data_IF_485229341735
#
_entry.id   IF_485229341735
#
_cell.length_a   1.000
_cell.length_b   1.000
_cell.length_c   1.000
_cell.angle_alpha   90.00
_cell.angle_beta   90.00
_cell.angle_gamma   90.00
#
_symmetry.space_group_name_H-M   'P 1'
#
loop_
_entity.id
_entity.type
_entity.pdbx_description
1 polymer ?
#
# COMPACT_ATOMS: atom_id res chain seq x y z
N UNK A 1 5.48 26.61 -22.51
CA UNK A 1 6.12 26.99 -21.23
C UNK A 1 4.31 26.75 -20.51
N UNK A 2 5.08 26.06 -19.13
CA UNK A 2 3.30 25.64 -18.46
C UNK A 2 3.98 26.78 -17.28
N UNK A 3 2.87 27.60 -17.13
CA UNK A 3 2.75 28.75 -16.01
C UNK A 3 2.48 27.99 -14.75
N UNK A 4 3.17 28.78 -14.19
CA UNK A 4 3.13 28.57 -12.74
C UNK A 4 1.54 28.46 -12.13
N UNK A 5 0.64 29.20 -12.70
CA UNK A 5 -0.34 29.32 -12.38
C UNK A 5 -1.67 27.49 -12.65
N UNK A 6 -0.97 26.99 -13.56
CA UNK A 6 -1.66 25.68 -14.19
C UNK A 6 -0.52 24.06 -13.44
N UNK A 7 -0.10 24.96 -13.01
CA UNK A 7 0.94 23.70 -11.69
C UNK A 7 0.14 23.89 -10.31
N UNK A 8 0.39 24.99 -9.83
CA UNK A 8 -0.87 25.13 -8.85
C UNK A 8 -2.33 24.90 -8.96
N UNK A 9 -2.80 24.62 -9.40
CA UNK A 9 -4.30 24.43 -10.12
C UNK A 9 -4.13 22.88 -9.85
N UNK A 10 -2.96 22.64 -10.53
CA UNK A 10 -3.41 20.92 -11.15
C UNK A 10 -2.71 20.32 -9.26
N UNK A 11 -1.89 20.55 -8.73
CA UNK A 11 -1.82 20.59 -7.46
C UNK A 11 -2.80 20.43 -6.47
N UNK A 12 -3.62 21.68 -6.23
CA UNK A 12 -4.83 22.17 -5.95
C UNK A 12 -5.83 20.59 -6.51
N UNK A 13 -5.93 20.43 -7.54
CA UNK A 13 -6.80 19.67 -7.65
C UNK A 13 -6.90 18.22 -7.46
N UNK A 14 -5.43 17.91 -7.30
CA UNK A 14 -4.66 16.35 -6.87
C UNK A 14 -5.12 16.27 -5.52
N UNK A 15 -4.76 17.53 -4.68
CA UNK A 15 -4.63 17.29 -3.38
C UNK A 15 -6.31 17.36 -2.88
N UNK A 16 -7.38 18.15 -3.70
CA UNK A 16 -8.15 17.97 -3.04
C UNK A 16 -9.13 16.82 -3.24
N UNK A 17 -8.80 15.98 -4.55
CA UNK A 17 -9.04 14.56 -4.81
C UNK A 17 -8.49 13.42 -4.02
N UNK A 18 -7.70 13.89 -3.40
CA UNK A 18 -6.66 12.95 -2.46
C UNK A 18 -7.47 13.51 -1.21
N UNK A 19 -8.10 14.48 -1.10
CA UNK A 19 -9.10 14.88 0.29
C UNK A 19 -10.38 14.01 0.25
N UNK A 20 -10.68 14.04 -0.55
CA UNK A 20 -11.86 14.00 -0.75
C UNK A 20 -11.81 12.15 -0.93
N UNK A 21 -10.99 11.28 -1.60
CA UNK A 21 -10.76 10.09 -1.62
C UNK A 21 -10.69 9.65 -0.07
N UNK A 22 -10.05 10.33 1.12
CA UNK A 22 -9.93 10.22 2.27
C UNK A 22 -11.12 10.12 2.52
N UNK A 23 -12.09 10.27 2.07
CA UNK A 23 -13.54 10.21 3.32
C UNK A 23 -14.31 8.87 2.86
N UNK A 24 -14.09 8.88 1.38
CA UNK A 24 -14.62 7.47 1.04
C UNK A 24 -14.43 5.86 1.57
N UNK A 25 -15.37 4.86 2.10
CA UNK A 25 -14.80 3.55 2.19
C UNK A 25 -13.84 3.54 1.46
N UNK A 26 -12.98 2.57 1.88
CA UNK A 26 -11.38 2.00 0.79
C UNK A 26 -12.52 1.42 0.09
N UNK A 27 -13.51 0.73 -0.06
CA UNK A 27 -14.21 -0.11 -1.26
C UNK A 27 -14.72 0.71 -2.31
N UNK A 28 -14.60 2.11 -1.92
CA UNK A 28 -15.74 2.91 -2.94
C UNK A 28 -14.34 3.43 -3.38
N UNK A 29 -13.64 4.09 -2.77
CA UNK A 29 -12.64 4.75 -3.39
C UNK A 29 -11.26 3.88 -4.39
N UNK A 30 -11.15 2.87 -3.74
CA UNK A 30 -10.81 1.52 -4.66
C UNK A 30 -11.61 1.72 -6.02
N UNK A 31 -13.08 0.78 -5.93
CA UNK A 31 -13.81 1.08 -7.28
C UNK A 31 -13.80 2.31 -8.42
N UNK A 32 -13.64 3.34 -7.53
CA UNK A 32 -13.42 5.12 -8.59
C UNK A 32 -11.82 4.81 -8.95
N UNK A 33 -10.87 4.48 -8.26
CA UNK A 33 -10.09 4.48 -8.86
C UNK A 33 -9.79 3.19 -10.09
N UNK A 34 -10.70 2.31 -9.84
CA UNK A 34 -10.48 1.15 -10.83
C UNK A 34 -10.88 1.87 -12.28
N UNK A 35 -12.60 2.75 -12.35
CA UNK A 35 -12.70 3.42 -12.95
C UNK A 35 -12.00 4.16 -13.98
N UNK A 36 -11.11 5.66 -12.97
CA UNK A 36 -10.31 6.15 -13.57
C UNK A 36 -9.15 5.39 -14.43
N UNK A 37 -8.58 4.08 -14.01
CA UNK A 37 -7.73 3.22 -14.69
C UNK A 37 -7.86 2.94 -15.70
N UNK A 38 -9.60 2.26 -15.79
CA UNK A 38 -9.96 1.70 -17.16
C UNK A 38 -10.51 2.93 -18.07
N UNK A 39 -11.02 3.82 -17.88
CA UNK A 39 -11.10 5.17 -18.99
C UNK A 39 -9.66 5.26 -19.42
N UNK A 40 -8.93 5.42 -18.44
CA UNK A 40 -7.08 5.74 -19.02
C UNK A 40 -6.85 4.85 -20.18
N UNK A 41 -7.23 3.53 -19.65
CA UNK A 41 -7.29 2.34 -20.85
C UNK A 41 -7.52 2.21 -22.19
N UNK A 42 -8.70 2.99 -21.96
CA UNK A 42 -9.62 3.02 -23.36
C UNK A 42 -8.91 4.31 -23.67
N UNK A 43 -8.56 5.35 -23.26
CA UNK A 43 -7.99 6.76 -23.53
C UNK A 43 -6.40 6.19 -24.32
N UNK A 44 -5.86 5.47 -23.95
CA UNK A 44 -4.40 5.58 -24.11
C UNK A 44 -4.77 4.09 -25.25
N UNK A 45 -5.87 3.24 -25.35
CA UNK A 45 -5.70 2.30 -26.66
C UNK A 45 -6.28 3.24 -27.91
N UNK A 46 -7.06 4.74 -27.42
CA UNK A 46 -7.76 5.46 -28.94
C UNK A 46 -6.51 6.36 -29.39
N UNK A 47 -5.16 6.09 -28.51
CA UNK A 47 -3.80 6.79 -29.69
C UNK A 47 -3.26 5.70 -29.82
N UNK A 48 -3.04 6.34 -31.50
CA UNK A 48 -1.96 5.40 -32.63
C UNK A 48 -0.84 5.44 -31.67
N UNK A 49 -0.40 4.31 -32.25
CA UNK A 49 1.49 4.10 -31.72
C UNK A 49 2.00 3.34 -32.79
N UNK A 50 2.62 5.31 -33.01
CA UNK A 50 3.07 5.97 -34.40
C UNK A 50 4.73 6.16 -33.85
N UNK A 51 5.58 5.59 -34.79
CA UNK A 51 7.36 5.88 -34.44
C UNK A 51 7.35 7.20 -34.38
N UNK A 52 8.25 7.30 -33.32
CA UNK A 52 8.22 8.83 -32.51
C UNK A 52 6.78 9.15 -31.67
N UNK A 53 5.56 8.43 -31.18
CA UNK A 53 5.18 8.53 -30.48
C UNK A 53 5.82 8.21 -28.95
N UNK A 54 5.04 9.11 -28.08
CA UNK A 54 5.91 9.21 -26.66
C UNK A 54 5.89 8.28 -25.76
N UNK A 55 5.04 7.30 -26.14
CA UNK A 55 5.26 5.45 -25.28
C UNK A 55 6.73 4.71 -25.79
N UNK A 56 6.76 5.45 -27.41
CA UNK A 56 8.28 4.70 -27.78
C UNK A 56 9.15 5.29 -27.24
N UNK A 57 9.27 6.94 -26.80
CA UNK A 57 10.64 6.93 -26.08
C UNK A 57 11.43 6.28 -24.56
N UNK A 58 12.31 6.04 -25.41
CA UNK A 58 13.52 4.87 -24.74
C UNK A 58 13.22 5.42 -22.44
N UNK A 59 13.06 6.56 -22.22
CA UNK A 59 13.02 7.53 -20.99
C UNK A 59 11.68 6.76 -20.68
N UNK A 60 10.61 6.58 -21.02
CA UNK A 60 9.04 6.28 -20.86
C UNK A 60 9.41 4.89 -20.73
N UNK A 61 9.60 4.06 -21.58
CA UNK A 61 9.66 2.54 -21.70
C UNK A 61 10.38 2.60 -20.30
N UNK A 62 11.86 2.71 -20.02
CA UNK A 62 12.23 2.51 -18.69
C UNK A 62 11.56 3.08 -17.79
N UNK A 63 11.13 4.20 -17.58
CA UNK A 63 10.13 4.50 -16.47
C UNK A 63 9.28 3.34 -15.89
N UNK A 64 8.48 2.82 -17.04
CA UNK A 64 7.68 2.23 -17.12
C UNK A 64 8.18 0.54 -16.18
N UNK A 65 9.34 0.13 -16.73
CA UNK A 65 10.05 -0.87 -16.44
C UNK A 65 10.63 -0.59 -14.58
N UNK A 66 10.75 0.89 -13.98
CA UNK A 66 10.91 0.76 -12.55
C UNK A 66 9.89 0.72 -12.41
N UNK A 67 8.51 1.44 -12.57
CA UNK A 67 7.33 1.42 -12.29
C UNK A 67 6.97 0.31 -11.77
N UNK A 68 7.00 -0.58 -12.75
CA UNK A 68 6.52 -2.25 -12.16
C UNK A 68 7.36 -3.06 -11.66
N UNK A 69 8.72 -2.67 -11.33
CA UNK A 69 9.80 -3.31 -10.60
C UNK A 69 9.59 -2.76 -9.16
N UNK A 70 9.13 -1.34 -8.67
CA UNK A 70 9.11 -0.94 -7.74
C UNK A 70 7.03 -1.75 -7.12
N UNK A 71 6.90 -1.54 -8.19
CA UNK A 71 5.16 -1.73 -7.61
C UNK A 71 5.39 -4.03 -6.97
N UNK A 72 6.31 -4.59 -7.77
CA UNK A 72 6.69 -5.42 -7.45
C UNK A 72 7.60 -6.25 -6.70
N UNK A 73 8.56 -5.27 -6.06
CA UNK A 73 8.92 -4.87 -4.73
C UNK A 73 7.83 -4.48 -3.40
N UNK A 74 7.11 -4.13 -3.99
CA UNK A 74 5.87 -3.89 -2.79
C UNK A 74 4.99 -4.54 -2.92
N UNK A 75 4.72 -5.74 -3.83
CA UNK A 75 3.84 -6.77 -3.91
C UNK A 75 4.30 -8.08 -2.71
N UNK A 76 5.84 -8.47 -2.81
CA UNK A 76 6.84 -8.60 -1.97
C UNK A 76 6.15 -8.66 0.00
N UNK A 77 5.65 -7.65 0.20
CA UNK A 77 4.97 -7.03 1.50
C UNK A 77 3.75 -8.11 1.95
N UNK A 78 2.81 -8.10 0.94
CA UNK A 78 1.52 -8.37 0.92
C UNK A 78 1.03 -9.74 1.77
N UNK A 79 0.24 -9.63 2.26
CA UNK A 79 -0.14 -10.95 2.79
C UNK A 79 -1.26 -12.23 2.13
N UNK A 80 -1.56 -13.22 3.04
CA UNK A 80 -2.12 -14.07 2.08
C UNK A 80 -3.56 -13.79 1.94
N UNK A 81 -4.10 -12.27 2.73
CA UNK A 81 -5.60 -11.76 2.45
C UNK A 81 -5.42 -10.93 1.98
N UNK A 82 -5.99 -10.30 1.00
CA UNK A 82 -5.90 -9.35 -0.04
C UNK A 82 -6.74 -8.15 0.77
N UNK A 83 -6.18 -6.77 1.08
CA UNK A 83 -6.83 -5.82 1.36
C UNK A 83 -7.49 -4.83 0.41
N UNK A 84 -8.65 -4.38 0.69
CA UNK A 84 -9.43 -3.60 -0.49
C UNK A 84 -8.19 -2.59 -0.89
N UNK A 85 -7.75 -1.90 0.17
CA UNK A 85 -6.62 -0.79 -0.25
C UNK A 85 -5.72 -1.34 -0.74
N UNK A 86 -5.28 -2.46 -1.14
CA UNK A 86 -4.12 -2.70 -2.25
C UNK A 86 -4.80 -2.92 -3.47
N UNK A 87 -5.82 -3.10 -3.81
CA UNK A 87 -6.33 -2.83 -4.98
C UNK A 87 -5.86 -1.62 -5.83
N UNK A 88 -5.75 -0.81 -5.57
CA UNK A 88 -5.28 0.44 -6.45
C UNK A 88 -3.43 0.19 -6.92
N UNK A 89 -2.95 -0.21 -6.03
CA UNK A 89 -1.71 -0.54 -6.41
C UNK A 89 -1.46 -1.90 -7.94
N UNK A 90 -2.18 -2.87 -7.55
CA UNK A 90 -2.51 -3.78 -8.47
C UNK A 90 -3.68 -2.96 -9.97
N UNK A 91 -4.21 -2.13 -9.65
CA UNK A 91 -4.57 -1.21 -11.22
C UNK A 91 -4.22 -0.85 -11.60
N UNK A 92 -2.56 0.22 -10.96
CA UNK A 92 -1.65 0.59 -11.38
C UNK A 92 -0.55 0.23 -12.66
N UNK A 93 -0.33 -1.35 -11.59
CA UNK A 93 0.40 -2.26 -12.22
C UNK A 93 0.03 -2.40 -13.68
N UNK A 94 -1.74 -3.12 -13.66
CA UNK A 94 -2.20 -3.36 -15.08
C UNK A 94 -2.20 -2.35 -16.00
N UNK A 95 -2.17 -0.97 -15.60
CA UNK A 95 -2.07 -0.33 -16.45
C UNK A 95 -0.60 0.14 -17.15
N UNK A 96 0.18 0.21 -15.70
CA UNK A 96 1.24 0.25 -16.28
C UNK A 96 2.03 -0.76 -17.25
N UNK A 97 1.80 -2.18 -17.26
CA UNK A 97 1.70 -3.50 -18.05
C UNK A 97 0.97 -3.12 -19.37
N UNK A 98 -0.37 -2.41 -19.30
CA UNK A 98 -0.68 -2.37 -20.72
C UNK A 98 -0.09 -1.06 -21.36
N UNK A 99 0.47 -0.37 -20.69
CA UNK A 99 1.38 0.88 -21.43
C UNK A 99 2.43 0.32 -21.94
N UNK A 100 3.32 -0.77 -21.45
CA UNK A 100 4.39 -1.43 -21.67
C UNK A 100 3.82 -2.12 -22.52
N UNK A 101 3.44 -3.06 -22.93
CA UNK A 101 3.16 -4.02 -23.76
C UNK A 101 2.83 -3.28 -25.13
N UNK A 102 1.83 -1.88 -24.76
CA UNK A 102 2.13 -0.84 -26.50
C UNK A 102 3.07 -0.55 -26.39
N UNK A 103 3.95 0.15 -25.79
CA UNK A 103 4.96 0.32 -25.98
C UNK A 103 6.31 -0.57 -26.58
N UNK A 104 5.98 -1.66 -26.30
CA UNK A 104 7.15 -2.76 -27.00
C UNK A 104 6.04 -3.82 -28.10
N UNK A 105 5.17 -2.81 -28.68
CA UNK A 105 3.77 -3.58 -29.44
C UNK A 105 3.73 -4.98 -29.43
N UNK A 106 3.67 -5.46 -28.12
CA UNK A 106 3.65 -6.71 -27.23
C UNK A 106 4.29 -7.80 -28.36
N UNK A 107 5.40 -7.52 -28.51
CA UNK A 107 6.09 -8.20 -29.94
C UNK A 107 6.86 -9.83 -28.57
N UNK A 108 6.93 -9.73 -27.40
CA UNK A 108 7.23 -10.77 -26.59
C UNK A 108 5.81 -11.62 -26.15
N UNK A 109 4.53 -11.55 -26.60
CA UNK A 109 3.27 -12.39 -26.60
C UNK A 109 2.55 -12.17 -28.11
N UNK A 110 3.44 -11.40 -29.19
CA UNK A 110 2.83 -11.84 -30.65
C UNK A 110 2.98 -13.54 -31.22
N UNK A 111 1.99 -13.34 -32.12
CA UNK A 111 2.01 -14.65 -32.43
C UNK A 111 3.09 -15.40 -33.52
N UNK A 112 3.92 -15.96 -33.81
CA UNK A 112 5.19 -16.30 -34.74
C UNK A 112 4.54 -15.52 -35.98
N UNK A 113 3.81 -15.73 -36.64
CA UNK A 113 2.87 -15.17 -38.01
C UNK A 113 3.27 -13.68 -38.32
N UNK A 114 2.84 -12.83 -36.85
CA UNK A 114 2.87 -11.35 -36.97
C UNK A 114 4.15 -10.99 -36.66
N UNK A 115 5.41 -11.86 -36.97
CA UNK A 115 6.51 -11.49 -36.29
C UNK A 115 7.33 -11.44 -37.58
N UNK A 116 8.37 -10.49 -38.04
CA UNK A 116 9.03 -10.09 -38.75
C UNK A 116 10.56 -11.21 -38.13
N UNK A 117 11.90 -11.48 -39.09
CA UNK A 117 12.88 -12.62 -38.45
C UNK A 117 13.76 -11.72 -37.27
N UNK A 118 13.70 -9.99 -37.55
CA UNK A 118 14.27 -9.23 -36.94
C UNK A 118 13.39 -9.06 -35.66
N UNK A 119 12.34 -9.35 -35.00
CA UNK A 119 11.32 -8.87 -33.99
C UNK A 119 11.37 -10.52 -33.14
N UNK A 120 11.44 -11.84 -34.30
CA UNK A 120 11.59 -13.47 -33.68
C UNK A 120 13.21 -12.97 -32.90
N UNK A 121 13.95 -12.27 -33.52
CA UNK A 121 15.35 -12.50 -32.64
C UNK A 121 15.49 -11.69 -31.34
N UNK A 122 15.13 -10.77 -31.50
CA UNK A 122 14.62 -9.86 -30.22
C UNK A 122 13.87 -10.36 -28.88
N UNK A 123 12.79 -10.94 -29.71
CA UNK A 123 12.00 -11.74 -28.85
C UNK A 123 12.85 -13.10 -27.94
N UNK A 124 13.46 -13.48 -29.18
CA UNK A 124 14.23 -14.92 -28.29
C UNK A 124 15.40 -14.32 -27.22
N UNK A 125 15.49 -13.98 -27.90
CA UNK A 125 16.88 -13.35 -26.84
C UNK A 125 16.08 -12.31 -25.67
N UNK A 126 15.10 -11.63 -25.82
CA UNK A 126 14.49 -10.96 -24.73
C UNK A 126 14.49 -12.17 -23.84
N UNK A 127 13.36 -13.06 -24.26
CA UNK A 127 13.17 -14.84 -23.43
C UNK A 127 14.30 -15.47 -22.51
N UNK A 128 15.50 -15.48 -23.46
CA UNK A 128 16.41 -16.32 -22.64
C UNK A 128 17.23 -15.54 -21.42
N UNK A 129 17.03 -13.98 -21.93
CA UNK A 129 17.83 -12.91 -20.45
C UNK A 129 16.69 -13.17 -19.40
N UNK A 130 15.35 -12.78 -19.48
CA UNK A 130 14.08 -12.48 -18.93
C UNK A 130 14.40 -13.86 -18.01
N UNK A 131 14.06 -15.04 -18.45
CA UNK A 131 14.35 -16.55 -17.58
C UNK A 131 15.37 -16.64 -17.34
N UNK A 132 16.56 -16.62 -17.46
CA UNK A 132 17.69 -16.48 -16.82
C UNK A 132 17.88 -15.77 -15.52
N UNK A 133 17.33 -14.54 -15.24
CA UNK A 133 17.35 -13.17 -14.65
C UNK A 133 16.16 -14.04 -13.59
N UNK A 134 14.91 -14.57 -14.11
CA UNK A 134 13.64 -14.67 -12.87
C UNK A 134 14.37 -16.31 -12.44
N UNK A 135 15.28 -17.24 -13.23
CA UNK A 135 15.49 -18.30 -12.56
C UNK A 135 16.65 -17.86 -11.08
N UNK A 136 17.26 -16.71 -11.48
CA UNK A 136 18.36 -16.67 -10.74
C UNK A 136 17.91 -16.02 -9.43
N UNK A 137 16.93 -15.10 -10.05
CA UNK A 137 16.32 -14.30 -8.77
C UNK A 137 15.36 -15.49 -7.75
N UNK A 138 14.86 -15.82 -8.51
CA UNK A 138 13.99 -16.43 -7.83
C UNK A 138 14.45 -18.02 -6.74
N UNK A 139 15.50 -18.44 -7.62
CA UNK A 139 16.62 -19.28 -7.06
C UNK A 139 17.04 -19.12 -5.86
N UNK A 140 17.69 -17.31 -5.98
CA UNK A 140 18.45 -16.84 -4.75
C UNK A 140 17.63 -16.39 -3.55
N UNK A 141 15.98 -16.00 -4.18
CA UNK A 141 15.03 -15.75 -2.84
C UNK A 141 15.07 -16.99 -2.00
N UNK A 142 14.67 -18.28 -2.78
CA UNK A 142 14.95 -19.07 -2.16
C UNK A 142 15.67 -19.99 -1.33
N UNK A 143 16.82 -20.07 -1.64
CA UNK A 143 17.94 -20.22 -0.99
C UNK A 143 18.46 -19.31 0.33
N UNK A 144 18.38 -18.07 -0.09
CA UNK A 144 18.56 -17.38 1.11
C UNK A 144 17.36 -17.29 2.30
N UNK A 145 15.85 -17.24 1.71
CA UNK A 145 15.04 -17.66 2.76
C UNK A 145 15.02 -18.68 3.58
N UNK A 146 15.62 -20.13 2.99
CA UNK A 146 15.77 -21.45 3.47
C UNK A 146 16.63 -21.71 4.80
N UNK A 147 18.12 -20.68 4.21
CA UNK A 147 19.12 -20.99 5.14
C UNK A 147 19.62 -19.70 6.45
N UNK A 148 18.56 -18.69 6.14
CA UNK A 148 18.75 -17.84 6.56
C UNK A 148 18.29 -17.66 8.39
N UNK A 149 16.95 -17.99 8.70
CA UNK A 149 16.35 -17.69 9.57
C UNK A 149 14.93 -18.61 9.70
N UNK A 150 14.02 -19.08 11.08
CA UNK A 150 12.91 -19.96 11.29
C UNK A 150 11.76 -18.92 10.50
N UNK A 151 11.94 -17.39 10.70
CA UNK A 151 11.07 -16.28 10.30
C UNK A 151 11.35 -16.46 8.65
N UNK A 152 12.41 -16.14 7.90
CA UNK A 152 12.09 -16.46 6.82
C UNK A 152 11.91 -17.53 5.98
N UNK A 153 12.09 -18.96 6.36
CA UNK A 153 11.92 -20.07 6.28
C UNK A 153 10.24 -20.22 6.41
N UNK A 154 9.30 -19.26 7.08
CA UNK A 154 7.60 -18.90 7.36
C UNK A 154 7.59 -18.24 6.20
N UNK A 155 8.04 -16.91 5.82
CA UNK A 155 7.73 -16.34 4.97
C UNK A 155 7.22 -16.74 3.62
N UNK A 156 8.33 -18.11 3.18
CA UNK A 156 8.36 -18.74 2.27
C UNK A 156 7.24 -19.55 2.07
N UNK A 157 7.12 -20.46 3.10
CA UNK A 157 5.47 -20.94 3.22
C UNK A 157 4.36 -20.09 2.90
N UNK A 158 4.06 -19.14 3.29
CA UNK A 158 3.14 -17.96 3.09
C UNK A 158 3.06 -17.49 1.80
N UNK A 159 4.58 -17.18 1.51
CA UNK A 159 4.53 -16.47 -0.54
C UNK A 159 4.28 -17.15 -1.16
N UNK A 160 3.98 -18.43 -0.82
CA UNK A 160 2.68 -19.20 -2.59
C UNK A 160 1.52 -18.53 -2.31
N UNK A 161 0.77 -18.05 -0.84
CA UNK A 161 -0.75 -17.46 -1.26
C UNK A 161 -0.83 -16.27 -1.40
N UNK A 162 0.20 -15.14 -1.44
CA UNK A 162 -0.01 -14.11 -1.05
C UNK A 162 0.61 -13.20 -2.02
N UNK A 163 1.30 -11.73 -1.95
CA UNK A 163 1.68 -10.87 -2.98
C UNK A 163 2.40 -11.73 -3.52
N UNK A 164 3.57 -12.23 -2.96
CA UNK A 164 5.14 -13.34 -3.88
C UNK A 164 4.67 -13.81 -4.86
N UNK A 165 3.31 -14.72 -4.73
CA UNK A 165 3.19 -15.48 -5.64
C UNK A 165 2.78 -14.81 -6.80
N UNK A 166 1.43 -13.32 -6.74
CA UNK A 166 1.40 -12.48 -7.38
C UNK A 166 2.30 -11.88 -8.13
N UNK A 167 3.75 -11.69 -7.58
CA UNK A 167 4.99 -10.39 -7.82
C UNK A 167 5.78 -12.04 -8.86
N UNK A 168 5.61 -13.30 -8.63
CA UNK A 168 5.82 -14.21 -9.50
C UNK A 168 5.46 -14.55 -10.65
N UNK A 169 4.03 -14.55 -10.72
CA UNK A 169 3.48 -14.53 -12.29
C UNK A 169 3.28 -13.17 -13.09
N UNK A 170 3.67 -12.04 -12.38
CA UNK A 170 4.14 -10.81 -12.93
C UNK A 170 5.32 -10.75 -13.98
N UNK A 171 6.25 -11.07 -12.86
CA UNK A 171 7.38 -11.45 -13.89
C UNK A 171 7.43 -12.19 -14.32
N UNK A 172 6.99 -13.53 -14.39
CA UNK A 172 6.61 -14.38 -15.56
C UNK A 172 6.70 -14.42 -16.69
N UNK A 173 5.04 -13.44 -16.67
CA UNK A 173 4.67 -12.83 -17.83
C UNK A 173 5.29 -11.72 -18.85
N UNK A 174 5.64 -11.05 -17.48
CA UNK A 174 6.07 -9.60 -18.25
C UNK A 174 7.47 -9.33 -18.34
N UNK A 175 8.40 -10.06 -17.94
CA UNK A 175 9.89 -10.04 -17.68
C UNK A 175 10.23 -9.44 -19.09
N UNK A 176 9.91 -10.65 -19.96
CA UNK A 176 10.43 -10.50 -21.48
C UNK A 176 9.85 -9.05 -21.85
N UNK A 177 8.78 -8.57 -22.18
CA UNK A 177 8.46 -7.45 -22.40
C UNK A 177 9.74 -6.01 -21.72
N UNK A 178 9.62 -6.14 -20.27
CA UNK A 178 10.57 -5.25 -19.99
C UNK A 178 12.14 -5.92 -19.94
N UNK A 179 12.34 -6.54 -20.06
CA UNK A 179 13.63 -6.82 -21.19
C UNK A 179 13.94 -6.10 -22.48
N UNK A 180 12.70 -6.32 -23.12
CA UNK A 180 12.76 -5.85 -24.93
C UNK A 180 12.80 -4.68 -24.67
N UNK A 181 12.14 -3.61 -23.69
CA UNK A 181 12.03 -1.97 -23.52
C UNK A 181 13.45 -1.64 -23.10
N UNK A 182 14.35 -2.72 -22.65
CA UNK A 182 15.55 -2.01 -21.77
C UNK A 182 16.64 -2.02 -23.25
N UNK A 183 16.40 -3.69 -23.75
CA UNK A 183 17.68 -3.94 -25.04
C UNK A 183 17.22 -2.88 -26.33
N UNK A 184 15.78 -2.87 -26.58
CA UNK A 184 16.16 -2.22 -28.03
C UNK A 184 15.97 -0.94 -27.65
N UNK A 185 16.98 -0.40 -28.57
CA UNK A 185 17.49 0.61 -28.87
C UNK A 185 16.80 2.01 -29.11
N UNK A 186 16.79 3.36 -28.79
CA UNK A 186 15.82 4.07 -29.63
C UNK A 186 15.38 4.04 -30.67
N UNK A 187 14.27 3.68 -31.15
CA UNK A 187 13.73 3.56 -32.35
C UNK A 187 14.60 4.69 -32.65
N UNK A 188 15.58 4.89 -34.06
CA UNK A 188 16.25 5.96 -34.42
C UNK A 188 14.98 6.67 -34.66
N UNK A 189 15.75 7.92 -34.17
CA UNK A 189 14.94 9.14 -34.70
C UNK A 189 15.58 9.07 -36.23
N UNK A 190 14.74 8.91 -36.99
CA UNK A 190 14.91 9.37 -37.97
C UNK A 190 14.93 11.17 -37.91
N UNK A 191 16.10 11.62 -37.54
CA UNK A 191 16.17 12.72 -37.18
C UNK A 191 15.07 13.75 -37.82
N UNK A 192 14.30 13.46 -39.67
CA UNK A 192 13.42 13.90 -39.91
C UNK A 192 12.01 13.11 -39.58
N UNK A 193 11.80 12.86 -38.55
CA UNK A 193 10.41 12.27 -38.05
C UNK A 193 9.59 12.99 -37.27
N UNK A 194 8.93 14.24 -38.71
CA UNK A 194 8.62 15.76 -37.74
C UNK A 194 7.84 15.18 -36.52
N UNK A 195 8.24 15.64 -35.09
CA UNK A 195 7.60 15.40 -33.95
C UNK A 195 5.96 15.66 -34.01
N UNK A 196 5.43 14.76 -34.15
CA UNK A 196 3.84 14.77 -34.91
C UNK A 196 3.20 15.89 -33.83
N UNK A 197 2.41 17.11 -34.22
CA UNK A 197 1.97 18.01 -33.53
C UNK A 197 0.97 17.16 -32.81
N UNK A 198 1.16 17.35 -31.49
CA UNK A 198 0.81 16.19 -30.22
C UNK A 198 -0.18 16.97 -30.24
N UNK A 199 -1.58 15.64 -30.26
CA UNK A 199 -3.00 15.68 -30.61
C UNK A 199 -3.34 15.78 -29.15
N UNK A 200 -4.48 16.77 -29.11
CA UNK A 200 -4.89 16.93 -27.43
C UNK A 200 -5.45 15.58 -26.68
N UNK A 201 -5.48 14.71 -27.64
CA UNK A 201 -5.99 13.38 -27.07
C UNK A 201 -4.72 12.55 -26.62
N UNK A 202 -3.42 12.64 -26.88
CA UNK A 202 -2.12 12.30 -26.54
C UNK A 202 -1.82 13.06 -25.60
N UNK A 203 -2.12 14.27 -25.15
CA UNK A 203 -1.87 14.87 -24.19
C UNK A 203 -2.92 14.54 -22.82
N UNK A 204 -4.22 14.32 -23.29
CA UNK A 204 -5.40 13.83 -22.34
C UNK A 204 -4.24 12.73 -21.67
N UNK A 205 -4.39 11.13 -22.46
CA UNK A 205 -3.60 10.47 -22.06
C UNK A 205 -2.28 10.16 -20.84
N UNK A 206 -1.57 10.91 -21.65
CA UNK A 206 -0.29 11.55 -21.19
C UNK A 206 -0.33 11.97 -18.84
N UNK A 207 -1.28 13.32 -19.53
CA UNK A 207 -2.05 13.35 -18.20
C UNK A 207 -2.99 12.47 -17.25
N UNK A 208 -3.50 11.42 -17.79
CA UNK A 208 -4.39 10.44 -17.43
C UNK A 208 -2.99 9.29 -16.48
N UNK A 209 -2.34 8.86 -17.09
CA UNK A 209 -1.15 7.79 -16.92
C UNK A 209 -0.40 8.52 -15.89
N UNK A 210 -0.13 10.16 -16.03
CA UNK A 210 0.87 10.26 -14.63
C UNK A 210 -0.55 10.97 -13.88
N UNK A 211 -1.89 10.99 -13.98
CA UNK A 211 -2.28 11.20 -12.89
C UNK A 211 -2.46 9.92 -12.16
N UNK A 212 -3.24 8.70 -12.73
CA UNK A 212 -2.94 7.47 -12.06
C UNK A 212 -1.35 7.05 -11.63
N UNK A 213 -0.19 7.49 -12.06
CA UNK A 213 0.24 7.12 -11.60
C UNK A 213 1.12 8.14 -10.25
N UNK A 214 0.66 9.16 -10.11
CA UNK A 214 1.05 10.27 -9.46
C UNK A 214 0.34 9.73 -7.83
N UNK A 215 -1.23 9.94 -8.26
CA UNK A 215 -2.12 9.93 -7.06
C UNK A 215 -1.70 9.00 -6.29
N UNK A 216 -1.65 7.90 -6.22
CA UNK A 216 -1.00 6.86 -5.04
C UNK A 216 -0.20 7.11 -4.54
N UNK A 217 1.21 8.01 -5.12
CA UNK A 217 2.54 8.20 -4.30
C UNK A 217 2.55 9.51 -3.68
N UNK A 218 1.08 10.42 -4.48
CA UNK A 218 0.88 11.42 -3.51
C UNK A 218 0.27 11.01 -2.35
N UNK A 219 -0.97 10.56 -2.13
CA UNK A 219 -1.49 9.72 -1.40
C UNK A 219 -1.06 9.54 0.30
N UNK A 220 -0.23 8.49 -0.63
CA UNK A 220 0.88 7.82 0.26
C UNK A 220 2.13 9.17 1.07
N UNK A 221 2.58 9.92 0.60
CA UNK A 221 3.21 10.60 1.34
C UNK A 221 2.70 11.66 2.19
N UNK A 222 0.76 11.91 1.33
CA UNK A 222 0.17 13.00 2.42
C UNK A 222 -0.10 12.00 3.89
N UNK A 223 0.07 10.83 3.82
CA UNK A 223 -0.45 9.44 4.73
C UNK A 223 0.35 10.09 5.77
N UNK A 224 1.75 9.83 5.84
CA UNK A 224 2.62 10.09 6.51
C UNK A 224 3.17 11.22 7.02
N UNK A 225 3.47 12.36 5.81
CA UNK A 225 3.66 13.69 6.56
C UNK A 225 2.56 14.78 6.58
N UNK A 226 1.21 14.41 6.76
CA UNK A 226 0.53 14.74 7.58
C UNK A 226 0.27 14.68 9.14
N UNK A 227 -0.50 15.91 9.92
CA UNK A 227 -0.05 15.62 11.58
C UNK A 227 -1.25 14.58 12.07
N UNK A 228 -0.27 14.03 12.93
CA UNK A 228 -0.95 12.97 13.49
C UNK A 228 -2.36 14.00 14.49
N UNK A 229 -3.38 13.36 14.29
CA UNK A 229 -4.28 13.77 15.55
C UNK A 229 -5.07 12.60 16.01
N UNK A 230 -4.97 12.74 17.32
CA UNK A 230 -5.81 12.09 18.41
C UNK A 230 -7.10 12.17 19.12
N UNK A 231 -7.67 10.98 18.60
CA UNK A 231 -9.21 11.51 18.97
C UNK A 231 -9.23 10.49 19.86
N UNK A 232 -9.31 10.45 21.15
CA UNK A 232 -9.70 9.54 21.94
C UNK A 232 -11.28 9.45 22.65
N UNK A 233 -11.55 8.04 22.64
CA UNK A 233 -13.29 7.95 23.00
C UNK A 233 -13.33 6.53 24.02
N UNK A 234 -13.76 6.76 25.30
CA UNK A 234 -13.99 5.49 26.13
C UNK A 234 -15.02 4.82 25.40
N UNK A 235 -14.77 3.89 25.20
CA UNK A 235 -16.33 2.78 25.11
C UNK A 235 -16.04 2.01 26.36
N UNK A 236 -16.71 2.76 27.23
CA UNK A 236 -16.77 1.74 28.56
C UNK A 236 -18.28 1.53 28.00
N UNK A 237 -17.77 -0.32 27.49
CA UNK A 237 -19.22 -1.19 27.94
C UNK A 237 -18.99 -1.76 29.09
N UNK A 238 -19.39 -0.62 30.37
CA UNK A 238 -19.43 -1.67 31.38
C UNK A 238 -20.82 -2.47 30.90
N UNK A 239 -20.70 -3.73 30.52
CA UNK A 239 -21.78 -4.72 30.94
C UNK A 239 -22.17 -4.42 32.32
N UNK A 240 -23.14 -3.75 32.57
CA UNK A 240 -23.24 -3.04 33.28
C UNK A 240 -23.40 -4.10 34.82
N UNK A 241 -22.01 -4.06 35.34
CA UNK A 241 -22.56 -4.96 36.56
C UNK A 241 -23.42 -4.24 37.62
N UNK A 242 -24.64 -4.18 37.12
CA UNK A 242 -26.02 -3.87 37.96
C UNK A 242 -25.79 -5.62 38.57
N UNK A 243 -24.68 -4.99 39.85
CA UNK A 243 -24.62 -6.33 41.13
C UNK A 243 -26.35 -5.58 41.15
N UNK A 244 -27.30 -7.12 41.50
CA UNK A 244 -28.46 -6.76 41.92
C UNK A 244 -28.94 -5.70 43.39
N UNK A 245 -27.85 -5.25 43.65
CA UNK A 245 -28.26 -4.53 45.06
C UNK A 245 -27.49 -2.88 45.09
N UNK A 246 -26.84 -2.47 43.71
CA UNK A 246 -26.76 -1.11 43.81
C UNK A 246 -25.51 -0.67 45.24
N UNK A 247 -24.08 -1.97 45.35
CA UNK A 247 -23.37 -1.72 45.95
C UNK A 247 -22.10 -1.53 45.01
N UNK A 248 -21.67 -0.27 44.87
CA UNK A 248 -20.46 -0.17 44.09
C UNK A 248 -19.39 -1.03 43.58
N UNK A 249 -19.78 -2.00 42.71
CA UNK A 249 -18.94 -3.17 42.73
C UNK A 249 -17.25 -2.86 41.68
N UNK A 250 -16.63 -3.45 42.98
CA UNK A 250 -14.95 -3.85 42.30
C UNK A 250 -15.20 -4.46 40.80
N UNK A 251 -14.19 -3.50 39.90
CA UNK A 251 -15.15 -4.11 39.01
C UNK A 251 -14.21 -5.47 37.82
N UNK A 252 -14.06 -6.39 38.48
CA UNK A 252 -13.31 -7.96 38.27
C UNK A 252 -14.12 -9.02 38.95
N UNK A 253 -15.64 -9.03 38.13
CA UNK A 253 -16.45 -10.15 38.41
C UNK A 253 -15.71 -11.49 37.38
N UNK A 254 -15.72 -12.71 37.91
CA UNK A 254 -15.35 -13.90 37.09
C UNK A 254 -15.09 -13.39 36.07
N UNK A 255 -14.19 -13.18 35.09
CA UNK A 255 -13.77 -12.90 33.67
C UNK A 255 -14.36 -11.73 33.18
N UNK A 256 -14.81 -10.82 33.80
CA UNK A 256 -15.38 -9.41 32.99
C UNK A 256 -14.43 -7.85 33.61
N UNK A 257 -13.06 -8.03 32.04
CA UNK A 257 -12.56 -6.48 32.27
C UNK A 257 -12.99 -5.74 31.46
N UNK A 258 -13.09 -4.36 31.89
CA UNK A 258 -13.31 -3.27 31.49
C UNK A 258 -12.95 -2.81 30.00
N UNK A 259 -13.30 -2.71 28.74
CA UNK A 259 -12.84 -2.59 27.71
C UNK A 259 -12.26 -0.75 27.59
N UNK A 260 -11.21 -0.23 26.92
CA UNK A 260 -10.78 0.78 26.81
C UNK A 260 -10.18 0.62 25.03
N UNK A 261 -11.33 1.12 24.47
CA UNK A 261 -10.67 2.10 22.79
C UNK A 261 -10.24 3.36 22.77
N UNK A 262 -9.26 3.07 22.20
CA UNK A 262 -8.44 4.61 21.42
C UNK A 262 -8.02 4.78 20.19
N UNK A 263 -8.56 5.56 19.06
CA UNK A 263 -7.81 5.83 18.02
C UNK A 263 -7.09 6.82 17.94
N UNK A 264 -6.21 6.55 17.22
CA UNK A 264 -5.16 7.78 16.55
C UNK A 264 -5.28 7.71 14.92
N UNK A 265 -5.58 8.73 14.51
CA UNK A 265 -6.17 9.26 13.01
C UNK A 265 -5.11 9.97 12.27
N UNK A 266 -4.44 9.35 11.13
CA UNK A 266 -3.06 9.73 10.04
C UNK A 266 -3.41 9.91 9.48
N UNK A 267 -2.99 11.09 8.47
CA UNK A 267 -3.54 11.62 7.74
C UNK A 267 -4.17 12.70 7.54
N UNK A 268 -4.30 13.79 6.43
CA UNK A 268 -5.13 14.90 6.05
C UNK A 268 -6.63 14.45 6.00
N UNK A 269 -7.31 14.24 7.34
CA UNK A 269 -8.77 14.34 7.24
C UNK A 269 -9.08 13.11 7.80
N UNK A 270 -8.45 12.56 8.38
CA UNK A 270 -8.33 10.95 9.23
C UNK A 270 -8.63 10.11 7.91
N UNK A 271 -8.01 9.74 6.85
CA UNK A 271 -7.86 8.65 6.19
C UNK A 271 -6.94 7.54 6.46
N UNK A 272 -6.37 7.21 7.71
CA UNK A 272 -5.96 6.57 8.34
C UNK A 272 -6.60 6.39 9.78
N UNK A 273 -6.96 4.77 10.27
CA UNK A 273 -7.04 4.89 12.01
C UNK A 273 -6.35 3.50 12.21
N UNK A 274 -5.94 4.16 13.64
CA UNK A 274 -5.18 2.34 14.28
C UNK A 274 -5.94 2.81 15.61
N UNK A 275 -7.10 1.78 15.70
CA UNK A 275 -7.73 1.63 16.62
C UNK A 275 -6.43 0.68 17.13
N UNK A 276 -6.87 1.43 19.21
CA UNK A 276 -6.07 0.50 20.23
C UNK A 276 -7.14 0.18 21.07
N UNK A 277 -7.03 -1.24 21.39
CA UNK A 277 -8.09 -1.66 22.73
C UNK A 277 -7.08 -2.06 23.93
N UNK A 278 -7.45 -1.55 24.72
CA UNK A 278 -6.95 -2.14 26.25
C UNK A 278 -7.98 -2.80 27.15
N UNK A 279 -7.72 -3.83 27.87
CA UNK A 279 -8.62 -4.63 28.48
C UNK A 279 -7.76 -4.68 29.69
N UNK A 280 -8.39 -4.00 31.03
CA UNK A 280 -7.48 -3.86 32.30
C UNK A 280 -9.09 -4.40 33.28
N UNK A 281 -8.11 -3.91 34.53
CA UNK A 281 -9.44 -4.12 36.05
C UNK A 281 -8.90 -3.95 36.79
N UNK A 282 -9.37 -3.25 37.80
CA UNK A 282 -8.94 -2.98 39.21
C UNK A 282 -9.67 -2.93 40.46
N UNK A 283 -8.83 -3.31 41.68
CA UNK A 283 -9.44 -3.21 43.04
C UNK A 283 -9.57 -2.25 44.00
N UNK A 284 -9.51 -0.81 43.67
CA UNK A 284 -9.73 0.23 44.35
C UNK A 284 -8.14 0.37 45.14
N UNK A 285 -6.95 -0.44 45.06
CA UNK A 285 -5.88 -0.31 45.47
C UNK A 285 -4.61 -0.05 44.34
N UNK A 286 -5.32 -1.05 43.34
CA UNK A 286 -4.27 -0.83 41.74
C UNK A 286 -5.23 -1.32 40.45
N UNK A 287 -4.85 -1.21 39.25
CA UNK A 287 -5.06 -1.05 38.11
C UNK A 287 -4.27 -2.64 37.63
N UNK A 288 -4.72 -3.52 37.09
CA UNK A 288 -3.86 -4.63 36.65
C UNK A 288 -4.54 -5.24 35.31
N UNK A 289 -3.71 -5.58 34.35
CA UNK A 289 -4.10 -5.91 32.76
C UNK A 289 -4.94 -7.46 33.28
N UNK A 290 -5.67 -7.68 32.13
CA UNK A 290 -6.62 -8.95 32.22
C UNK A 290 -5.92 -9.57 30.85
N UNK A 291 -5.46 -10.77 30.95
CA UNK A 291 -4.72 -11.51 29.62
C UNK A 291 -5.65 -12.71 29.31
N UNK A 292 -5.47 -13.11 28.15
CA UNK A 292 -5.94 -14.34 27.63
C UNK A 292 -7.56 -15.03 26.73
N UNK A 293 -8.10 -13.54 26.93
CA UNK A 293 -9.33 -13.94 26.38
C UNK A 293 -10.07 -13.43 25.44
N UNK A 294 -9.10 -12.09 25.12
CA UNK A 294 -9.68 -11.64 23.56
C UNK A 294 -8.50 -10.94 22.97
N UNK A 295 -9.09 -10.93 21.51
CA UNK A 295 -7.89 -10.55 20.63
C UNK A 295 -7.35 -8.93 20.51
N UNK A 296 -7.75 -8.35 21.78
CA UNK A 296 -7.32 -6.89 22.23
C UNK A 296 -5.63 -6.63 22.91
N UNK A 297 -5.11 -7.84 23.02
CA UNK A 297 -3.33 -7.74 23.42
C UNK A 297 -2.92 -7.41 22.55
N UNK A 298 -2.49 -6.04 22.73
CA UNK A 298 -1.38 -5.37 21.49
C UNK A 298 -1.46 -5.50 20.30
N UNK A 299 -2.34 -6.07 19.29
CA UNK A 299 -3.02 -6.14 18.00
C UNK A 299 -3.10 -4.25 17.62
N UNK A 300 -2.70 -3.94 16.80
CA UNK A 300 -3.75 -2.32 16.17
C UNK A 300 -4.57 -3.13 15.30
N UNK A 301 -5.58 -3.31 15.57
CA UNK A 301 -7.07 -3.17 14.40
C UNK A 301 -6.82 -2.77 13.31
N UNK A 302 -7.47 -3.50 12.47
CA UNK A 302 -7.35 -2.62 10.89
C UNK A 302 -7.04 -1.74 10.78
N UNK A 303 -6.13 -0.89 10.01
CA UNK A 303 -6.15 0.53 9.84
C UNK A 303 -6.28 0.58 8.43
N UNK A 304 -6.95 1.49 7.86
CA UNK A 304 -7.65 1.87 6.51
C UNK A 304 -6.35 2.73 6.32
N UNK A 305 -6.38 2.40 4.49
CA UNK A 305 -5.13 3.39 3.64
C UNK A 305 -3.38 2.99 4.59
N UNK A 306 -3.38 2.52 5.30
CA UNK A 306 -1.78 2.15 6.22
C UNK A 306 -2.34 0.68 6.72
N UNK A 307 -0.97 0.12 6.80
CA UNK A 307 -0.38 -1.05 7.30
C UNK A 307 0.06 -0.79 8.93
N UNK A 308 -0.49 -1.04 10.15
CA UNK A 308 -0.29 -0.87 11.18
C UNK A 308 0.56 -2.20 11.82
N UNK A 309 1.86 -1.74 11.88
CA UNK A 309 2.57 -3.18 12.80
C UNK A 309 3.10 -3.59 14.21
N UNK A 310 2.52 -3.69 15.13
CA UNK A 310 3.01 -3.32 16.53
C UNK A 310 4.83 -3.88 16.62
N UNK A 311 5.20 -2.64 17.07
CA UNK A 311 6.95 -2.86 17.45
C UNK A 311 7.04 -3.16 18.69
N UNK A 312 6.40 -2.79 19.37
CA UNK A 312 6.48 -2.91 21.36
C UNK A 312 5.63 -2.49 21.94
N UNK A 313 4.53 -3.63 22.61
CA UNK A 313 3.64 -3.45 23.80
C UNK A 313 4.15 -3.45 25.20
N UNK A 314 4.26 -2.68 25.89
CA UNK A 314 4.42 -2.38 27.10
C UNK A 314 3.75 -1.69 28.51
N UNK A 315 3.71 -2.71 29.41
CA UNK A 315 3.07 -2.62 30.32
C UNK A 315 3.57 -2.56 31.99
N UNK A 316 2.92 -0.95 32.73
CA UNK A 316 3.57 -0.90 34.04
C UNK A 316 2.63 -0.10 34.87
N UNK A 317 2.78 -1.00 36.02
CA UNK A 317 1.91 -0.92 36.86
C UNK A 317 2.73 -0.06 37.96
N UNK A 318 2.40 1.11 38.08
CA UNK A 318 3.66 2.22 39.04
C UNK A 318 3.15 1.71 40.15
N UNK A 319 3.74 2.42 41.45
CA UNK A 319 3.84 2.15 42.61
C UNK A 319 2.34 2.53 43.27
N UNK A 320 1.87 3.78 42.89
CA UNK A 320 0.59 4.58 43.09
C UNK A 320 -0.36 3.97 42.74
N UNK A 321 -0.42 2.61 42.15
CA UNK A 321 -1.24 1.74 41.41
C UNK A 321 -2.05 2.22 40.36
N UNK A 322 -1.37 2.71 39.52
CA UNK A 322 -2.04 3.25 37.71
C UNK A 322 -1.00 2.22 37.26
N UNK A 323 -1.80 1.85 35.74
CA UNK A 323 -1.81 1.32 35.21
C UNK A 323 -1.10 1.83 34.10
N UNK A 324 -0.22 1.80 33.24
CA UNK A 324 0.50 2.52 31.82
C UNK A 324 0.65 1.16 30.99
N UNK A 325 -0.27 1.69 29.94
CA UNK A 325 -0.07 0.80 28.65
C UNK A 325 0.83 1.51 27.25
N UNK A 326 2.09 1.25 27.26
CA UNK A 326 2.57 1.96 26.34
C UNK A 326 2.95 1.08 24.75
N UNK A 327 2.08 1.53 23.62
CA UNK A 327 2.29 1.30 22.26
C UNK A 327 3.36 1.65 21.38
N UNK A 328 4.05 0.78 20.46
CA UNK A 328 4.99 1.63 19.76
C UNK A 328 3.90 0.84 18.72
N UNK A 329 3.62 1.66 17.80
CA UNK A 329 3.27 0.79 16.13
C UNK A 329 3.92 1.57 15.17
N UNK A 330 4.31 1.44 14.41
CA UNK A 330 5.05 1.63 12.87
C UNK A 330 3.92 1.14 12.02
N UNK A 331 3.50 2.93 11.34
CA UNK A 331 2.70 3.05 9.96
C UNK A 331 3.27 2.46 8.50
N UNK A 332 2.92 2.13 7.77
CA UNK A 332 3.55 2.15 6.79
C UNK A 332 2.40 2.56 5.67
N UNK A 333 2.31 4.03 4.82
CA UNK A 333 1.63 3.70 3.85
C UNK A 333 1.14 2.78 2.64
N UNK A 334 -0.09 1.76 2.50
CA UNK A 334 -0.27 0.65 1.30
C UNK A 334 0.74 0.41 0.43
N UNK A 335 0.54 2.14 -0.37
CA UNK A 335 1.00 1.50 -1.76
C UNK A 335 3.08 2.20 -1.74
N UNK A 336 3.40 2.58 -0.87
CA UNK A 336 4.57 2.94 -0.57
C UNK A 336 4.97 2.51 0.77
N UNK A 337 4.91 0.62 1.08
CA UNK A 337 5.18 0.91 2.44
C UNK A 337 6.88 1.16 3.26
N UNK A 338 8.43 1.15 2.20
CA UNK A 338 8.73 1.65 2.69
C UNK A 338 8.83 3.26 3.53
N UNK A 339 7.82 4.28 3.05
CA UNK A 339 7.86 5.08 3.64
C UNK A 339 7.01 4.95 4.94
N UNK A 340 7.54 5.28 6.06
CA UNK A 340 6.83 4.79 7.48
C UNK A 340 7.14 5.95 7.96
N UNK A 341 6.28 5.43 9.49
CA UNK A 341 6.06 6.78 10.52
C UNK A 341 5.96 5.67 11.76
N UNK A 342 6.59 6.01 13.12
CA UNK A 342 6.50 5.48 14.45
C UNK A 342 5.66 5.94 14.92
N UNK A 343 4.50 5.30 15.55
CA UNK A 343 3.13 6.34 16.64
C UNK A 343 3.59 5.55 17.79
N UNK A 344 3.52 6.65 18.90
CA UNK A 344 3.53 5.90 19.99
C UNK A 344 2.29 6.44 20.92
N UNK A 345 1.28 5.71 21.53
CA UNK A 345 0.47 5.65 21.99
C UNK A 345 0.34 5.51 23.74
N UNK A 346 0.12 6.15 24.49
CA UNK A 346 0.14 6.02 26.20
C UNK A 346 -1.37 6.21 26.50
N UNK A 347 -1.42 4.96 27.51
CA UNK A 347 -2.91 4.90 28.05
C UNK A 347 -2.82 4.76 29.10
N UNK A 348 -3.14 5.49 30.37
CA UNK A 348 -2.87 5.29 32.01
C UNK A 348 -4.24 5.35 32.84
N UNK A 349 -4.55 4.39 33.42
CA UNK A 349 -5.55 4.27 34.07
C UNK A 349 -4.95 4.25 35.53
N UNK A 350 -5.78 5.08 36.32
CA UNK A 350 -6.38 5.21 37.65
C UNK A 350 -6.74 3.54 38.26
N UNK A 351 -6.04 3.07 39.71
CA UNK A 351 -5.93 2.26 40.53
C UNK A 351 -7.98 2.40 40.76
N UNK A 352 -8.80 3.47 40.19
CA UNK A 352 -10.44 3.51 40.09
C UNK A 352 -10.91 3.44 39.03
N UNK A 353 -10.01 2.83 37.95
CA UNK A 353 -10.26 2.68 36.55
C UNK A 353 -11.18 3.63 35.38
N UNK A 354 -10.53 5.00 36.30
CA UNK A 354 -10.62 6.51 35.85
C UNK A 354 -9.04 6.45 34.57
N UNK A 355 -10.04 6.92 33.41
CA UNK A 355 -8.27 7.10 32.65
C UNK A 355 -7.84 8.70 33.12
N UNK A 356 -6.73 8.54 32.82
CA UNK A 356 -5.71 9.79 33.39
C UNK A 356 -5.58 10.57 32.42
N UNK A 357 -4.64 9.56 31.41
CA UNK A 357 -4.34 9.79 30.68
C UNK A 357 -4.01 9.43 29.18
N UNK A 358 -5.07 9.81 28.16
CA UNK A 358 -5.41 9.28 27.33
C UNK A 358 -4.20 10.03 25.96
N UNK A 359 -3.98 9.02 24.39
CA UNK A 359 -3.03 9.12 23.41
C UNK A 359 -2.78 10.70 23.06
#
# INVERSE_FOLDING_TARGET
MVTIERITALLIALLLGVFLLGFLPPFVASFGYLVLVLVTIVVVRSVPVEPGAWLGLRIVRRGLVVVISLITLDLLTFGASFNPTEFPLIFVLALADFALGRATRRIASAAIIDLDERQESVRNQAHRIAYAVLAVSVGLVLLVADVATPDSHRWLVDAIHGGPALSFLQLLFFLPAMVIAWIEPDRISDDDAPRLRQSSRARLAYAMVAVCIILPIVFSITLIASPIRTSAFTVADPIDGRGVNGVGIKSCGNNHGLYFGARKDVGWGGVSSVPLTAVACWNGSRAYPLWGMFTSDCHPGTTEWAFASTLTCRQATGSDGTLTFTYRTRLRAVLLPFISRDVVMTVTLTKDGKVVQFP
#
